data_IF_280680834654
#
_entry.id   IF_280680834654
#
_cell.length_a   1.000
_cell.length_b   1.000
_cell.length_c   1.000
_cell.angle_alpha   90.00
_cell.angle_beta   90.00
_cell.angle_gamma   90.00
#
_symmetry.space_group_name_H-M   'P 1'
#
loop_
_entity.id
_entity.type
_entity.pdbx_description
1 polymer ?
#
# COMPACT_ATOMS: atom_id res chain seq x y z
N UNK A 1 41.44 25.53 10.41
CA UNK A 1 40.31 25.53 9.12
C UNK A 1 39.37 26.26 10.15
N UNK A 2 38.48 27.22 8.56
CA UNK A 2 37.75 28.34 9.02
C UNK A 2 36.23 28.21 9.40
N UNK A 3 35.46 28.52 10.40
CA UNK A 3 34.47 28.22 11.12
C UNK A 3 33.71 28.39 10.05
N UNK A 4 33.33 28.87 8.52
CA UNK A 4 32.53 28.59 7.83
C UNK A 4 32.90 27.31 6.97
N UNK A 5 34.09 26.82 6.85
CA UNK A 5 34.16 25.21 6.04
C UNK A 5 33.44 24.21 7.26
N UNK A 6 33.43 24.35 8.38
CA UNK A 6 32.66 23.63 9.19
C UNK A 6 31.08 23.74 9.65
N UNK A 7 30.72 25.19 9.36
CA UNK A 7 29.09 25.08 9.05
C UNK A 7 28.75 24.56 7.82
N UNK A 8 29.52 24.31 7.07
CA UNK A 8 28.83 23.82 5.35
C UNK A 8 28.85 22.63 5.68
N UNK A 9 29.78 21.72 5.80
CA UNK A 9 29.81 20.68 6.79
C UNK A 9 28.89 19.85 7.62
N UNK A 10 28.46 20.89 8.20
CA UNK A 10 27.39 20.59 9.76
C UNK A 10 26.01 20.47 8.56
N UNK A 11 25.59 21.43 7.52
CA UNK A 11 24.75 21.34 6.62
C UNK A 11 24.46 20.42 5.78
N UNK A 12 25.19 19.65 5.14
CA UNK A 12 25.33 18.81 4.61
C UNK A 12 25.06 17.12 5.20
N UNK A 13 25.49 17.54 6.45
CA UNK A 13 25.02 15.90 7.35
C UNK A 13 23.53 16.29 8.09
N UNK A 14 23.14 16.87 7.93
CA UNK A 14 21.68 17.62 8.09
C UNK A 14 20.85 16.65 6.90
N UNK A 15 21.27 17.04 6.14
CA UNK A 15 20.86 16.78 5.27
C UNK A 15 20.35 14.97 4.33
N UNK A 16 20.97 14.17 4.76
CA UNK A 16 21.34 12.71 4.31
C UNK A 16 20.46 12.18 5.78
N UNK A 17 20.11 12.49 6.35
CA UNK A 17 19.25 11.55 7.46
C UNK A 17 17.44 11.68 7.34
N UNK A 18 17.26 12.55 6.17
CA UNK A 18 15.96 12.69 5.91
C UNK A 18 15.32 12.22 4.57
N UNK A 19 14.47 10.65 4.95
CA UNK A 19 13.47 9.81 4.35
C UNK A 19 13.14 8.75 4.15
N UNK A 20 13.56 8.01 5.44
CA UNK A 20 12.32 6.70 5.47
C UNK A 20 11.11 7.43 5.42
N UNK A 21 10.42 7.84 4.83
CA UNK A 21 8.98 8.49 4.44
C UNK A 21 7.99 6.65 4.59
N UNK A 22 7.89 6.05 5.48
CA UNK A 22 6.89 5.06 5.29
C UNK A 22 5.62 6.06 5.13
N UNK A 23 5.18 5.50 3.62
CA UNK A 23 4.35 5.93 2.97
C UNK A 23 3.37 5.12 3.58
N UNK A 24 2.37 5.18 4.46
CA UNK A 24 0.86 4.36 4.94
C UNK A 24 0.53 4.61 3.62
N UNK A 25 0.59 2.89 2.87
CA UNK A 25 -0.15 2.12 1.87
C UNK A 25 -1.51 2.34 2.38
N UNK A 26 -2.32 2.60 1.61
CA UNK A 26 -3.69 2.78 1.78
C UNK A 26 -4.41 2.42 0.55
N UNK A 27 -5.82 1.12 0.08
CA UNK A 27 -6.67 1.10 -0.61
C UNK A 27 -7.59 2.16 -0.75
N UNK A 28 -7.40 3.26 -1.64
CA UNK A 28 -8.63 4.15 -1.44
C UNK A 28 -9.81 3.74 -1.60
N UNK A 29 -10.74 4.27 -1.26
CA UNK A 29 -12.36 4.02 -1.47
C UNK A 29 -12.67 4.23 -3.29
N UNK A 30 -11.79 5.45 -3.43
CA UNK A 30 -12.23 5.45 -5.12
C UNK A 30 -11.67 3.91 -5.71
N UNK A 31 -10.41 3.89 -5.71
CA UNK A 31 -10.13 1.77 -5.85
C UNK A 31 -11.03 0.40 -5.47
N UNK A 32 -11.94 1.06 -4.25
CA UNK A 32 -12.77 -0.25 -3.72
C UNK A 32 -14.21 0.16 -4.91
N UNK A 33 -14.70 1.21 -4.86
CA UNK A 33 -15.59 1.29 -5.46
C UNK A 33 -15.91 1.19 -6.95
N UNK A 34 -14.71 1.12 -8.02
CA UNK A 34 -14.76 0.33 -9.19
C UNK A 34 -14.85 -1.03 -9.29
N UNK A 35 -15.09 -1.62 -8.09
CA UNK A 35 -15.61 -3.08 -8.02
C UNK A 35 -17.32 -2.81 -7.57
N UNK A 36 -17.89 -1.99 -7.51
CA UNK A 36 -18.91 -1.70 -7.66
C UNK A 36 -19.90 -1.34 -8.46
N UNK A 37 -19.24 -0.73 -9.69
CA UNK A 37 -19.36 -0.88 -11.01
C UNK A 37 -19.72 -2.14 -11.40
N UNK A 38 -21.22 -2.33 -11.49
CA UNK A 38 -21.88 -3.88 -12.07
C UNK A 38 -21.20 -4.21 -13.77
N UNK A 39 -20.62 -5.31 -13.93
CA UNK A 39 -20.13 -5.57 -15.38
C UNK A 39 -20.59 -4.93 -16.44
N UNK A 40 -20.10 -4.29 -17.00
CA UNK A 40 -20.73 -3.24 -18.29
C UNK A 40 -19.57 -1.90 -18.45
N UNK A 41 -19.03 -2.16 -19.23
CA UNK A 41 -18.28 -0.55 -19.84
C UNK A 41 -18.87 0.54 -19.47
N UNK A 42 -18.43 1.64 -18.58
CA UNK A 42 -19.01 2.30 -18.41
C UNK A 42 -18.89 2.85 -17.18
N UNK A 43 -18.26 4.05 -17.06
CA UNK A 43 -18.18 5.45 -16.32
C UNK A 43 -19.48 5.70 -15.44
N UNK A 44 -19.37 6.03 -14.58
CA UNK A 44 -20.57 6.42 -13.38
C UNK A 44 -21.30 7.55 -14.31
N UNK A 45 -22.76 6.76 -14.27
CA UNK A 45 -23.76 7.96 -14.91
C UNK A 45 -23.66 9.35 -14.34
N UNK A 46 -22.95 9.98 -15.64
CA UNK A 46 -22.64 11.77 -15.33
C UNK A 46 -21.41 12.11 -16.29
N UNK A 47 -21.45 11.54 -17.67
CA UNK A 47 -20.76 12.45 -18.59
C UNK A 47 -19.20 12.27 -18.40
N UNK A 48 -18.48 11.00 -18.60
CA UNK A 48 -17.39 10.49 -18.69
C UNK A 48 -16.97 10.12 -20.07
N UNK A 49 -17.08 11.16 -21.05
CA UNK A 49 -16.59 10.96 -22.58
C UNK A 49 -15.17 9.62 -22.23
N UNK A 50 -15.52 8.91 -23.37
CA UNK A 50 -14.99 7.99 -23.82
C UNK A 50 -13.71 8.18 -22.95
N UNK A 51 -12.88 8.21 -22.01
CA UNK A 51 -12.00 8.46 -21.77
C UNK A 51 -10.94 6.50 -21.72
N UNK A 52 -10.08 6.94 -22.49
CA UNK A 52 -9.35 5.44 -22.80
C UNK A 52 -8.45 5.15 -21.46
N UNK A 53 -9.00 4.32 -20.52
CA UNK A 53 -8.13 4.17 -19.33
C UNK A 53 -7.00 3.81 -19.99
N UNK A 54 -5.45 4.01 -19.47
CA UNK A 54 -4.35 3.24 -19.78
C UNK A 54 -5.31 1.50 -19.22
N UNK A 55 -4.83 0.13 -20.05
CA UNK A 55 -4.47 -0.76 -19.57
C UNK A 55 -3.33 -1.10 -18.15
N UNK A 56 -4.18 -1.58 -17.73
CA UNK A 56 -3.33 -2.22 -16.41
C UNK A 56 -2.17 -3.39 -16.78
N UNK A 57 -1.37 -2.44 -16.29
CA UNK A 57 0.26 -3.14 -16.30
C UNK A 57 0.82 -4.47 -15.34
N UNK A 58 -0.11 -4.55 -14.41
CA UNK A 58 -0.57 -6.01 -13.79
C UNK A 58 -1.39 -7.20 -14.19
N UNK A 59 -0.82 -8.12 -14.66
CA UNK A 59 -1.82 -9.17 -14.98
C UNK A 59 -2.70 -9.84 -13.79
N UNK A 60 -3.96 -9.02 -13.46
CA UNK A 60 -4.56 -9.96 -12.04
C UNK A 60 -5.21 -11.32 -12.72
N UNK A 61 -5.24 -11.83 -14.06
CA UNK A 61 -6.11 -13.01 -14.97
C UNK A 61 -5.39 -14.12 -13.56
N UNK A 62 -4.02 -13.96 -13.68
CA UNK A 62 -3.15 -15.35 -13.06
C UNK A 62 -3.09 -15.04 -11.64
N UNK A 63 -3.23 -14.50 -11.13
CA UNK A 63 -3.43 -13.78 -9.66
C UNK A 63 -3.91 -14.96 -8.72
N UNK A 64 -3.17 -15.19 -7.45
CA UNK A 64 -3.78 -16.38 -6.31
C UNK A 64 -5.18 -16.10 -5.65
N UNK A 65 -6.52 -15.99 -6.35
CA UNK A 65 -7.42 -15.40 -5.59
C UNK A 65 -8.48 -16.20 -4.38
N UNK A 66 -7.38 -17.50 -4.24
CA UNK A 66 -7.71 -18.47 -3.05
C UNK A 66 -7.27 -17.61 -1.49
N UNK A 67 -6.82 -16.40 -1.66
CA UNK A 67 -6.88 -15.58 -0.44
C UNK A 67 -7.76 -14.85 0.06
N UNK A 68 -8.31 -14.55 -0.95
CA UNK A 68 -10.07 -13.79 -0.63
C UNK A 68 -10.73 -15.11 -0.61
N UNK A 69 -10.82 -16.19 -1.47
CA UNK A 69 -12.35 -16.76 -0.84
C UNK A 69 -12.36 -17.99 -0.23
N UNK A 70 -10.89 -18.24 0.28
CA UNK A 70 -10.81 -19.03 1.56
C UNK A 70 -11.21 -18.50 2.53
N UNK A 71 -11.16 -16.90 2.73
CA UNK A 71 -11.74 -16.44 4.26
C UNK A 71 -13.08 -15.51 3.49
N UNK A 72 -13.54 -15.13 2.92
CA UNK A 72 -14.47 -14.54 2.53
C UNK A 72 -15.83 -15.20 2.01
N UNK A 73 -16.20 -15.83 2.88
CA UNK A 73 -17.85 -16.54 2.34
C UNK A 73 -19.14 -15.83 2.28
N UNK A 74 -19.64 -16.60 1.53
CA UNK A 74 -21.20 -16.19 1.82
C UNK A 74 -22.02 -17.60 2.46
N UNK A 75 -23.11 -17.36 3.22
CA UNK A 75 -23.72 -15.94 2.66
C UNK A 75 -24.15 -14.58 3.40
N UNK A 76 -23.25 -14.54 4.73
CA UNK A 76 -23.20 -13.35 5.50
C UNK A 76 -22.22 -12.62 5.21
N UNK A 77 -21.34 -13.17 4.13
CA UNK A 77 -19.99 -12.23 4.22
C UNK A 77 -19.22 -11.59 5.24
N UNK A 78 -18.82 -12.11 6.21
CA UNK A 78 -18.78 -11.36 7.45
C UNK A 78 -17.59 -10.62 7.25
N UNK A 79 -17.92 -9.04 7.54
CA UNK A 79 -17.25 -7.82 7.39
C UNK A 79 -15.40 -7.92 7.31
N UNK A 80 -14.65 -8.46 9.08
CA UNK A 80 -14.35 -8.40 9.47
C UNK A 80 -12.98 -9.75 8.66
N UNK A 81 -13.72 -10.39 8.22
CA UNK A 81 -12.68 -11.17 7.39
C UNK A 81 -12.68 -10.67 6.07
N UNK A 82 -13.61 -10.61 5.32
CA UNK A 82 -13.99 -10.38 3.85
C UNK A 82 -12.98 -9.19 3.78
N UNK A 83 -12.65 -7.72 4.51
CA UNK A 83 -12.17 -6.38 4.32
C UNK A 83 -10.27 -7.00 4.71
N UNK A 84 -10.52 -8.19 5.50
CA UNK A 84 -9.18 -8.47 5.97
C UNK A 84 -8.30 -9.03 4.67
N UNK A 85 -9.32 -10.33 4.03
CA UNK A 85 -8.81 -11.18 2.96
C UNK A 85 -8.69 -10.08 1.84
N UNK A 86 -9.61 -8.93 1.89
CA UNK A 86 -9.11 -8.23 0.87
C UNK A 86 -7.62 -7.25 0.87
N UNK A 87 -7.95 -6.69 1.81
CA UNK A 87 -6.62 -6.30 2.82
C UNK A 87 -5.01 -7.23 1.86
N UNK A 88 -5.12 -8.28 2.21
CA UNK A 88 -3.93 -9.36 2.65
C UNK A 88 -3.87 -9.47 0.88
N UNK A 89 -4.51 -9.38 -0.01
CA UNK A 89 -4.33 -9.42 -1.56
C UNK A 89 -4.62 -8.44 -2.46
N UNK A 90 -5.04 -7.41 -1.98
CA UNK A 90 -4.81 -5.80 -2.71
C UNK A 90 -3.52 -5.22 -2.58
N UNK A 91 -3.09 -4.81 -1.13
CA UNK A 91 -1.86 -4.04 -0.36
C UNK A 91 -0.80 -4.29 -1.16
N UNK A 92 -0.50 -5.49 -1.57
CA UNK A 92 0.94 -5.33 -2.84
C UNK A 92 0.80 -4.68 -3.90
N UNK A 93 -0.69 -4.41 -4.31
CA UNK A 93 -0.76 -3.69 -5.73
C UNK A 93 -1.33 -1.97 -5.47
N UNK A 94 -1.27 -1.71 -4.16
CA UNK A 94 -1.59 -0.33 -3.54
C UNK A 94 -1.32 0.75 -5.35
N UNK A 95 0.07 0.73 -5.74
CA UNK A 95 0.67 1.52 -6.42
C UNK A 95 -0.38 1.46 -8.04
N UNK A 96 -0.95 0.50 -8.36
CA UNK A 96 -1.23 0.31 -9.41
C UNK A 96 -2.98 0.18 -9.30
N UNK A 97 -3.14 0.18 -8.04
CA UNK A 97 -5.33 -0.14 -8.23
C UNK A 97 -5.56 1.35 -7.55
N UNK A 98 -4.88 2.07 -7.34
CA UNK A 98 -5.08 3.15 -6.93
C UNK A 98 -5.36 4.33 -8.19
N UNK A 99 -4.15 3.61 -9.12
CA UNK A 99 -4.33 4.82 -10.56
C UNK A 99 -5.54 4.99 -10.90
N UNK A 100 -6.98 5.82 -10.71
CA UNK A 100 -7.30 6.41 -11.68
C UNK A 100 -7.32 6.99 -13.37
N UNK A 101 -6.38 6.61 -13.71
CA UNK A 101 -6.16 6.48 -15.20
C UNK A 101 -5.65 5.44 -15.91
N UNK A 102 -5.81 4.24 -14.77
CA UNK A 102 -5.99 3.29 -15.20
C UNK A 102 -6.93 2.32 -15.09
N UNK A 103 -7.02 0.95 -15.74
CA UNK A 103 -8.43 0.02 -15.55
C UNK A 103 -8.07 -0.65 -14.63
N UNK A 104 -7.17 -1.07 -13.43
CA UNK A 104 -5.83 -1.94 -12.60
C UNK A 104 -7.33 -1.99 -11.72
N UNK A 105 -7.68 -1.29 -11.01
CA UNK A 105 -9.10 -1.29 -9.95
C UNK A 105 -10.03 -2.36 -10.46
N UNK A 106 -10.67 -1.46 -11.54
CA UNK A 106 -11.55 -1.98 -12.43
C UNK A 106 -11.53 -3.76 -12.79
N UNK A 107 -10.43 -4.25 -13.58
CA UNK A 107 -9.88 -5.16 -13.05
C UNK A 107 -9.60 -6.52 -12.48
N UNK A 108 -9.02 -5.83 -11.29
CA UNK A 108 -8.86 -6.42 -10.06
C UNK A 108 -10.41 -6.74 -9.00
N UNK A 109 -10.68 -5.97 -9.13
CA UNK A 109 -12.16 -6.55 -8.81
C UNK A 109 -13.37 -6.71 -9.97
N UNK A 110 -13.17 -7.17 -11.22
CA UNK A 110 -13.70 -7.83 -11.74
C UNK A 110 -13.69 -9.12 -11.75
N UNK A 111 -12.31 -9.66 -11.97
CA UNK A 111 -11.66 -10.84 -11.51
C UNK A 111 -12.03 -11.29 -9.86
N UNK A 112 -11.99 -10.58 -9.29
CA UNK A 112 -12.32 -11.18 -7.86
C UNK A 112 -13.78 -11.27 -7.06
N UNK A 113 -14.53 -11.12 -8.02
CA UNK A 113 -16.32 -11.20 -8.12
C UNK A 113 -16.62 -12.43 -8.65
N UNK A 114 -15.80 -12.38 -10.20
CA UNK A 114 -15.97 -13.48 -10.87
C UNK A 114 -15.36 -14.52 -10.79
N UNK A 115 -14.31 -15.09 -9.45
CA UNK A 115 -13.70 -16.39 -9.24
C UNK A 115 -14.79 -16.38 -7.36
N UNK A 116 -14.47 -15.46 -7.15
CA UNK A 116 -15.51 -15.79 -5.29
C UNK A 116 -16.59 -15.65 -5.59
N UNK A 117 -17.77 -15.19 -6.78
CA UNK A 117 -18.99 -15.39 -6.85
C UNK A 117 -19.68 -14.13 -6.14
N UNK A 118 -18.77 -13.13 -5.75
CA UNK A 118 -19.35 -12.21 -5.21
C UNK A 118 -20.20 -11.25 -5.81
N UNK A 119 -20.97 -10.41 -4.92
CA UNK A 119 -22.20 -9.53 -5.36
C UNK A 119 -21.53 -8.14 -5.75
N UNK A 120 -21.65 -7.25 -6.69
CA UNK A 120 -21.32 -6.38 -7.31
C UNK A 120 -21.25 -5.52 -5.79
N UNK A 121 -20.29 -4.53 -5.71
CA UNK A 121 -20.31 -3.59 -4.48
C UNK A 121 -20.01 -4.15 -3.79
N UNK A 122 -19.86 -5.81 -3.11
CA UNK A 122 -19.69 -6.13 -1.37
C UNK A 122 -18.87 -5.64 -0.62
N UNK A 123 -17.25 -5.53 -1.37
CA UNK A 123 -16.67 -4.61 -0.80
C UNK A 123 -16.82 -3.20 -0.26
N UNK A 124 -17.35 -3.03 -1.45
CA UNK A 124 -17.14 -0.63 -1.36
C UNK A 124 -18.26 -0.53 -0.32
N UNK A 125 -19.55 -1.57 0.29
CA UNK A 125 -20.46 -1.24 1.13
C UNK A 125 -19.89 -1.99 2.21
N UNK A 126 -18.93 -2.98 2.38
CA UNK A 126 -18.79 -3.84 4.25
C UNK A 126 -17.61 -3.11 4.10
N UNK A 127 -16.68 -2.72 3.45
CA UNK A 127 -15.25 -2.45 3.70
C UNK A 127 -15.08 -1.10 4.30
N UNK A 128 -15.28 -0.23 5.28
CA UNK A 128 -14.72 0.76 5.71
C UNK A 128 -13.88 1.35 6.87
N UNK A 129 -12.91 1.97 7.03
CA UNK A 129 -11.78 1.94 7.95
C UNK A 129 -11.34 3.18 8.54
N UNK A 130 -10.98 3.98 7.81
CA UNK A 130 -10.53 4.78 7.23
C UNK A 130 -11.33 6.19 6.77
N UNK A 131 -10.42 7.19 7.06
CA UNK A 131 -11.20 8.44 6.04
C UNK A 131 -11.07 8.48 4.36
N UNK A 132 -10.03 7.88 4.06
CA UNK A 132 -9.29 7.93 2.95
C UNK A 132 -9.71 6.14 2.24
N UNK A 133 -9.58 5.37 3.00
CA UNK A 133 -9.84 4.17 2.45
C UNK A 133 -9.70 3.02 3.78
N UNK A 134 -8.95 1.64 2.80
CA UNK A 134 -8.46 1.06 4.02
C UNK A 134 -6.54 0.62 4.23
N UNK A 135 -6.46 0.94 5.40
CA UNK A 135 -5.02 1.25 5.48
C UNK A 135 -4.37 -0.47 5.46
N UNK A 136 -3.37 -0.12 4.66
CA UNK A 136 -2.22 -1.63 4.62
C UNK A 136 -1.53 -1.53 5.01
N UNK A 137 -0.69 -2.84 5.80
CA UNK A 137 0.72 -2.74 6.51
C UNK A 137 1.67 -1.82 6.22
N UNK A 138 2.73 -1.26 6.81
CA UNK A 138 3.15 -0.32 6.31
C UNK A 138 4.67 -0.61 5.25
N UNK A 139 4.72 -1.78 5.59
CA UNK A 139 6.18 -2.69 5.01
C UNK A 139 5.56 -3.28 3.90
N UNK A 140 4.73 -3.95 3.31
CA UNK A 140 3.85 -4.40 2.56
C UNK A 140 4.75 -4.11 0.72
N UNK A 141 5.07 -5.34 0.81
CA UNK A 141 6.30 -5.29 -0.71
C UNK A 141 5.17 -4.52 -1.88
N UNK A 142 5.57 -4.08 -2.85
CA UNK A 142 4.54 -3.56 -3.77
C UNK A 142 4.95 -5.08 -4.57
N UNK A 143 4.40 -5.50 -5.89
CA UNK A 143 4.39 -6.59 -6.66
C UNK A 143 5.04 -5.53 -7.91
N UNK A 144 5.72 -5.72 -8.61
CA UNK A 144 5.85 -5.46 -10.34
C UNK A 144 5.04 -6.22 -11.43
N UNK A 145 4.91 -5.53 -11.79
CA UNK A 145 4.36 -6.10 -13.09
C UNK A 145 5.55 -7.02 -13.92
N UNK A 146 4.78 -8.65 -14.29
CA UNK A 146 5.46 -9.59 -14.30
C UNK A 146 6.11 -10.74 -13.10
N UNK A 147 6.02 -10.42 -11.64
CA UNK A 147 6.53 -10.66 -10.21
C UNK A 147 4.84 -11.29 -9.78
N UNK A 148 3.93 -11.19 -10.31
CA UNK A 148 2.91 -11.04 -9.44
C UNK A 148 2.74 -12.80 -8.49
N UNK A 149 3.84 -13.71 -8.67
CA UNK A 149 3.69 -14.84 -8.38
C UNK A 149 4.68 -15.20 -7.58
N UNK A 150 5.54 -14.46 -7.76
CA UNK A 150 6.78 -14.65 -6.68
C UNK A 150 6.43 -14.01 -5.33
N UNK A 151 6.23 -15.57 -4.69
CA UNK A 151 6.09 -15.60 -3.45
C UNK A 151 7.44 -14.63 -2.44
N UNK A 152 6.25 -13.83 -1.68
CA UNK A 152 7.48 -12.38 -0.95
C UNK A 152 7.48 -13.54 0.23
N UNK A 153 8.95 -14.27 0.28
CA UNK A 153 9.15 -14.90 1.52
C UNK A 153 10.03 -13.56 2.21
N UNK A 154 9.27 -12.58 2.81
CA UNK A 154 10.23 -11.77 3.67
C UNK A 154 9.68 -12.34 4.98
N UNK A 155 10.52 -13.03 5.25
CA UNK A 155 10.64 -13.56 6.49
C UNK A 155 10.54 -12.68 7.85
N UNK A 156 9.17 -12.50 8.64
CA UNK A 156 8.68 -11.74 9.49
C UNK A 156 10.06 -11.82 10.58
N UNK A 157 11.49 -10.24 10.12
CA UNK A 157 11.70 -9.86 11.56
C UNK A 157 11.05 -9.32 12.53
N UNK A 158 10.42 -10.14 13.74
CA UNK A 158 9.87 -9.57 14.95
C UNK A 158 10.97 -8.92 15.62
N UNK A 159 10.94 -7.70 15.69
CA UNK A 159 11.46 -7.30 17.19
C UNK A 159 10.36 -6.38 18.01
N UNK A 160 10.54 -7.88 18.84
CA UNK A 160 9.97 -7.76 19.84
C UNK A 160 10.37 -6.90 20.79
N UNK A 161 9.50 -5.63 21.00
CA UNK A 161 10.15 -4.88 22.12
C UNK A 161 10.96 -4.93 23.56
N UNK A 162 11.76 -4.72 23.62
CA UNK A 162 13.02 -4.80 24.60
C UNK A 162 13.79 -3.98 24.78
N UNK A 163 14.20 -2.56 24.70
CA UNK A 163 15.50 -1.48 25.31
C UNK A 163 16.77 -1.87 24.38
N UNK A 164 17.23 -1.38 23.66
CA UNK A 164 18.79 -0.38 23.25
C UNK A 164 18.64 0.60 22.26
N UNK A 165 17.89 1.60 22.73
CA UNK A 165 18.42 2.80 21.91
C UNK A 165 18.61 3.63 23.94
N UNK A 166 19.67 4.14 24.25
CA UNK A 166 20.71 5.26 24.28
C UNK A 166 22.01 5.07 23.67
N UNK A 167 22.83 3.91 23.22
CA UNK A 167 24.23 4.09 22.87
C UNK A 167 24.80 4.91 21.47
N UNK A 168 23.60 5.17 20.70
CA UNK A 168 24.66 5.98 19.42
C UNK A 168 24.05 7.07 19.69
N UNK A 169 23.27 7.60 20.57
CA UNK A 169 23.06 9.79 20.70
C UNK A 169 24.22 9.74 21.68
N UNK A 170 24.65 9.03 22.48
CA UNK A 170 25.44 9.69 23.61
C UNK A 170 26.73 9.56 22.94
N UNK A 171 27.47 8.79 21.84
CA UNK A 171 28.79 9.49 21.60
C UNK A 171 28.94 10.56 20.89
N UNK A 172 27.83 11.04 19.61
CA UNK A 172 27.64 12.12 19.10
C UNK A 172 27.79 13.58 19.95
N UNK A 173 27.04 13.10 20.98
CA UNK A 173 26.82 14.60 21.41
C UNK A 173 28.22 15.02 22.65
N UNK A 174 29.11 13.67 22.97
CA UNK A 174 30.54 13.84 23.57
C UNK A 174 31.28 14.46 22.72
N UNK A 175 31.73 13.84 21.44
CA UNK A 175 32.52 14.74 20.38
C UNK A 175 32.33 15.89 19.44
N UNK A 176 30.88 16.78 20.27
CA UNK A 176 30.31 17.87 19.58
C UNK A 176 30.97 18.62 20.70
N UNK A 177 30.88 18.70 21.62
CA UNK A 177 31.44 19.25 23.19
C UNK A 177 32.57 19.34 22.72
N UNK A 178 33.50 18.62 22.34
CA UNK A 178 35.33 18.59 22.51
C UNK A 178 35.54 19.48 21.27
N UNK A 179 34.85 19.77 20.02
CA UNK A 179 35.26 20.56 18.89
C UNK A 179 34.56 21.91 19.26
N UNK A 180 33.91 22.27 20.13
CA UNK A 180 33.62 23.45 20.49
C UNK A 180 34.64 24.55 21.59
N UNK A 181 34.98 23.63 22.13
CA UNK A 181 36.38 24.36 23.11
C UNK A 181 37.45 24.18 22.80
N UNK A 182 37.59 24.09 21.68
CA UNK A 182 39.55 24.38 20.93
C UNK A 182 39.09 25.20 19.11
#
# INVERSE_FOLDING_TARGET
MGIHARVALFAAVLAVTLSTTTTAQIITYEAVRAGSAGGGGGVGAGRMLLQAKKECPVNFEEANYTIITSKCKGPQYPPALCCEALKDFACPYTTYINDVQTTCAASMFSYINLYGKYPPGLFANTCKEGEKGLECAPDTPQVKPGEENKASSAAILAVAGGGLLPVVVAAVSAFLMLLVSS
#
